data_IF_974837978473
#
_entry.id   IF_974837978473
#
_cell.length_a   1.000
_cell.length_b   1.000
_cell.length_c   1.000
_cell.angle_alpha   90.00
_cell.angle_beta   90.00
_cell.angle_gamma   90.00
#
_symmetry.space_group_name_H-M   'P 1'
#
loop_
_entity.id
_entity.type
_entity.pdbx_description
1 polymer ?
#
# COMPACT_ATOMS: atom_id res chain seq x y z
N UNK A 1 3.62 -3.12 -0.68
CA UNK A 1 4.15 -1.83 0.19
C UNK A 1 3.20 -0.94 0.52
N UNK A 2 2.62 -0.87 1.26
CA UNK A 2 1.51 0.39 1.29
C UNK A 2 2.32 2.04 1.83
N UNK A 3 2.14 2.81 1.00
CA UNK A 3 2.44 3.86 0.86
C UNK A 3 1.93 5.23 1.91
N UNK A 4 1.67 4.73 3.23
CA UNK A 4 0.42 5.78 4.37
C UNK A 4 1.75 6.80 4.64
N UNK A 5 2.96 5.71 5.03
CA UNK A 5 4.19 6.99 5.28
C UNK A 5 5.27 6.30 4.90
N UNK A 6 6.06 7.54 4.16
CA UNK A 6 7.18 7.07 3.60
C UNK A 6 8.12 8.33 4.25
N UNK A 7 8.95 8.57 4.52
CA UNK A 7 10.79 9.32 5.09
C UNK A 7 11.68 8.80 4.30
N UNK A 8 12.42 10.15 3.46
CA UNK A 8 13.70 9.78 2.75
C UNK A 8 14.33 11.03 3.33
N UNK A 9 15.76 10.75 3.24
CA UNK A 9 16.84 12.30 3.21
C UNK A 9 16.49 12.59 1.45
N UNK A 10 17.10 13.90 1.07
CA UNK A 10 16.60 14.58 -0.27
C UNK A 10 17.63 13.74 -1.07
N UNK A 11 16.87 13.60 -2.19
CA UNK A 11 17.61 13.20 -3.53
C UNK A 11 18.17 11.58 -3.27
N UNK A 12 17.18 10.69 -2.46
CA UNK A 12 17.63 9.26 -2.17
C UNK A 12 17.57 9.17 -3.40
N UNK A 13 18.41 8.03 -3.97
CA UNK A 13 18.11 7.55 -5.17
C UNK A 13 17.55 6.36 -5.60
N UNK A 14 16.65 5.98 -4.75
CA UNK A 14 15.41 4.73 -4.71
C UNK A 14 14.22 5.58 -5.50
N UNK A 15 14.37 6.77 -4.91
CA UNK A 15 12.89 8.03 -5.03
C UNK A 15 13.07 8.32 -6.46
N UNK A 16 14.35 8.56 -6.66
CA UNK A 16 15.08 9.41 -8.10
C UNK A 16 14.77 8.63 -8.93
N UNK A 17 15.03 7.71 -9.28
CA UNK A 17 14.70 6.30 -10.27
C UNK A 17 13.33 6.11 -10.00
N UNK A 18 12.60 5.72 -9.04
CA UNK A 18 10.79 5.39 -9.06
C UNK A 18 10.42 6.58 -9.79
N UNK A 19 10.64 8.06 -9.46
CA UNK A 19 10.03 9.18 -10.31
C UNK A 19 10.45 9.18 -11.97
N UNK A 20 11.41 8.44 -12.28
CA UNK A 20 12.33 8.49 -13.41
C UNK A 20 11.03 8.03 -14.52
N UNK A 21 10.88 6.82 -13.79
CA UNK A 21 9.95 5.79 -14.11
C UNK A 21 8.39 6.15 -14.85
N UNK A 22 8.03 7.45 -14.15
CA UNK A 22 6.90 8.07 -14.48
C UNK A 22 7.10 9.05 -15.96
N UNK A 23 8.38 9.49 -16.78
CA UNK A 23 8.84 10.50 -17.18
C UNK A 23 8.13 10.33 -18.57
N UNK A 24 8.09 9.18 -18.59
CA UNK A 24 7.33 8.44 -20.46
C UNK A 24 6.02 7.75 -19.98
N UNK A 25 5.67 8.06 -19.16
CA UNK A 25 4.36 7.48 -18.76
C UNK A 25 3.08 8.17 -19.37
N UNK A 26 2.10 7.83 -19.99
CA UNK A 26 0.53 8.53 -20.57
C UNK A 26 -0.01 7.78 -19.44
N UNK A 27 -1.54 8.13 -19.33
CA UNK A 27 -2.45 8.12 -18.30
C UNK A 27 -3.54 7.06 -19.79
N UNK A 28 -3.44 7.11 -20.57
CA UNK A 28 -3.78 6.96 -21.45
C UNK A 28 -2.42 5.93 -22.49
N UNK A 29 -2.95 4.95 -22.49
CA UNK A 29 -1.78 3.03 -23.11
C UNK A 29 -2.41 3.49 -24.97
N UNK A 30 -1.49 3.26 -24.86
CA UNK A 30 -1.33 3.16 -26.86
C UNK A 30 -2.70 2.34 -27.25
N UNK A 31 -3.29 1.38 -26.72
CA UNK A 31 -4.62 0.98 -27.09
C UNK A 31 -5.99 1.42 -26.31
N UNK A 32 -5.45 2.51 -25.88
CA UNK A 32 -6.62 3.75 -25.53
C UNK A 32 -7.26 3.43 -24.67
N UNK A 33 -6.61 2.69 -23.48
CA UNK A 33 -7.33 2.51 -22.24
C UNK A 33 -6.77 3.06 -21.18
N UNK A 34 -6.99 3.64 -19.69
CA UNK A 34 -6.17 4.32 -19.14
C UNK A 34 -5.30 3.01 -18.09
N UNK A 35 -3.99 3.88 -18.13
CA UNK A 35 -3.27 3.18 -16.78
C UNK A 35 -3.71 3.00 -15.51
N UNK A 36 -4.04 1.47 -14.95
CA UNK A 36 -4.27 1.72 -13.53
C UNK A 36 -3.42 1.33 -12.59
N UNK A 37 -2.19 1.25 -13.21
CA UNK A 37 -1.05 0.79 -12.32
C UNK A 37 -1.14 2.08 -11.16
N UNK A 38 -0.98 1.60 -9.91
CA UNK A 38 -0.56 2.08 -8.71
C UNK A 38 0.57 2.56 -8.95
N UNK A 39 0.75 3.80 -7.64
CA UNK A 39 1.71 3.93 -7.30
C UNK A 39 2.27 3.25 -6.07
N UNK A 40 1.77 2.21 -5.55
CA UNK A 40 1.82 1.25 -4.52
C UNK A 40 2.37 -0.09 -5.26
N UNK A 41 2.18 -0.65 -6.20
CA UNK A 41 2.40 -1.49 -7.54
C UNK A 41 3.67 -1.34 -8.16
N UNK A 42 3.62 0.25 -8.44
CA UNK A 42 4.91 0.45 -9.13
C UNK A 42 6.43 0.52 -8.00
N UNK A 43 6.02 0.80 -6.80
CA UNK A 43 6.93 0.81 -5.56
C UNK A 43 7.34 -0.62 -5.21
N UNK A 44 6.14 -1.01 -5.16
CA UNK A 44 6.63 -2.85 -4.54
C UNK A 44 7.32 -3.32 -5.41
N UNK A 45 7.20 -3.58 -7.17
CA UNK A 45 7.44 -3.92 -8.21
C UNK A 45 9.15 -3.60 -8.16
N UNK A 46 9.32 -2.57 -8.12
CA UNK A 46 10.90 -2.17 -8.03
C UNK A 46 11.44 -2.57 -6.90
N UNK A 47 10.51 -2.35 -5.25
CA UNK A 47 11.90 -2.93 -4.35
C UNK A 47 11.76 -4.71 -4.44
N UNK A 48 10.76 -5.53 -5.20
CA UNK A 48 11.03 -6.55 -5.09
C UNK A 48 11.96 -6.93 -6.73
N UNK A 49 12.22 -6.48 -7.21
CA UNK A 49 12.90 -6.44 -8.51
C UNK A 49 14.55 -6.06 -8.02
N UNK A 50 14.49 -5.10 -7.65
CA UNK A 50 15.83 -4.61 -7.74
C UNK A 50 16.59 -4.57 -6.13
N UNK A 51 16.06 -4.94 -4.90
CA UNK A 51 16.17 -5.20 -3.82
C UNK A 51 15.91 -6.16 -2.92
N UNK A 52 15.24 -7.57 -3.55
CA UNK A 52 14.47 -8.55 -3.19
C UNK A 52 13.47 -8.49 -2.32
N UNK A 53 12.63 -7.34 -2.14
CA UNK A 53 11.81 -7.25 -1.40
C UNK A 53 10.91 -8.41 -1.36
N UNK A 54 10.03 -9.02 -0.15
CA UNK A 54 9.79 -10.32 0.11
C UNK A 54 8.43 -9.59 0.84
N UNK A 55 6.93 -10.06 0.38
CA UNK A 55 5.72 -9.94 0.68
C UNK A 55 5.26 -11.04 1.79
N UNK A 56 5.88 -10.83 2.69
CA UNK A 56 5.70 -11.99 3.76
C UNK A 56 4.69 -10.47 5.37
N UNK A 57 5.34 -9.80 5.29
CA UNK A 57 4.64 -8.61 6.43
C UNK A 57 5.81 -8.15 7.38
N UNK A 58 6.62 -9.07 7.25
CA UNK A 58 8.16 -8.86 7.94
C UNK A 58 8.63 -7.53 8.18
N UNK A 59 9.59 -7.22 9.09
CA UNK A 59 10.71 -6.59 9.03
C UNK A 59 11.61 -6.79 8.39
N UNK A 60 11.71 -5.56 7.73
CA UNK A 60 12.81 -5.53 6.32
C UNK A 60 14.17 -4.20 6.24
N UNK A 61 14.96 -4.84 6.17
CA UNK A 61 16.11 -3.88 5.96
C UNK A 61 16.73 -4.39 4.92
N UNK A 62 16.74 -3.43 3.66
CA UNK A 62 17.33 -3.80 2.21
C UNK A 62 17.79 -2.72 1.92
N UNK A 63 19.48 -3.07 1.80
CA UNK A 63 20.31 -1.62 1.73
C UNK A 63 20.07 -0.43 2.71
N UNK A 64 20.02 0.69 2.75
CA UNK A 64 19.34 1.98 3.06
C UNK A 64 17.87 2.04 3.27
N UNK A 65 16.99 1.23 3.01
CA UNK A 65 15.73 0.86 2.57
C UNK A 65 15.25 0.59 3.92
N UNK A 66 14.84 0.76 4.94
CA UNK A 66 13.96 0.14 5.91
C UNK A 66 12.32 0.23 5.53
N UNK A 67 11.80 -1.50 5.05
CA UNK A 67 10.65 -1.44 5.58
C UNK A 67 9.67 -1.85 7.24
N UNK A 68 8.85 -1.28 7.65
CA UNK A 68 8.03 -1.74 8.65
C UNK A 68 7.57 -2.64 8.54
N UNK A 69 6.66 -3.34 9.58
CA UNK A 69 5.19 -3.76 9.33
C UNK A 69 3.94 -3.17 9.38
N UNK A 70 2.95 -3.82 9.32
CA UNK A 70 2.20 -2.79 9.13
C UNK A 70 1.52 -2.71 10.59
N UNK A 71 1.64 -3.29 11.48
CA UNK A 71 1.40 -2.84 12.73
C UNK A 71 1.97 -2.11 13.14
N UNK A 72 3.06 -0.76 12.88
CA UNK A 72 3.43 0.31 13.24
C UNK A 72 3.02 1.23 12.68
N UNK A 73 2.73 1.45 11.30
CA UNK A 73 1.80 2.85 10.68
C UNK A 73 0.53 2.26 10.31
N UNK A 74 -0.11 1.28 9.96
CA UNK A 74 -1.23 0.79 9.36
C UNK A 74 -1.82 -0.85 10.00
N UNK A 75 -2.13 -0.52 11.08
CA UNK A 75 -2.42 -1.70 11.37
C UNK A 75 -4.19 -2.05 11.58
N UNK A 76 -5.06 -1.47 10.84
CA UNK A 76 -6.27 -1.21 10.48
C UNK A 76 -6.19 -1.94 9.36
N UNK A 77 -6.88 -3.24 9.41
CA UNK A 77 -7.10 -4.05 7.90
C UNK A 77 -8.80 -3.25 7.30
N UNK A 78 -8.67 -2.74 6.16
CA UNK A 78 -9.96 -2.50 5.56
C UNK A 78 -10.91 -3.12 5.59
N UNK A 79 -10.34 -4.46 4.87
CA UNK A 79 -10.82 -5.40 4.54
C UNK A 79 -12.12 -6.35 5.52
N UNK A 80 -11.48 -6.60 6.57
CA UNK A 80 -12.11 -6.59 7.39
C UNK A 80 -12.72 -6.05 8.55
N UNK A 81 -12.44 -4.74 8.61
CA UNK A 81 -12.52 -3.61 9.63
C UNK A 81 -12.11 -3.67 10.96
N UNK A 82 -11.04 -4.58 10.92
CA UNK A 82 -10.65 -5.01 12.66
C UNK A 82 -9.33 -4.18 12.65
N UNK A 83 -8.87 -3.66 13.78
CA UNK A 83 -7.72 -3.01 14.38
C UNK A 83 -6.77 -3.96 14.95
N UNK A 84 -5.73 -3.89 14.49
CA UNK A 84 -4.80 -5.08 14.73
C UNK A 84 -3.33 -4.09 15.50
N UNK A 85 -4.11 -3.37 17.01
CA UNK A 85 -2.87 -2.33 17.13
C UNK A 85 -1.80 -2.99 18.81
N UNK A 86 -0.89 -2.48 18.48
CA UNK A 86 0.30 -3.14 19.12
C UNK A 86 1.17 -2.18 19.72
N UNK A 87 1.94 -2.16 20.89
CA UNK A 87 2.75 -1.54 21.44
C UNK A 87 3.51 -0.38 20.44
N UNK A 88 4.06 -1.03 19.50
CA UNK A 88 4.88 -0.43 18.24
C UNK A 88 3.85 -0.05 17.51
N UNK A 89 2.79 0.29 17.74
CA UNK A 89 1.52 1.26 16.41
C UNK A 89 2.43 3.00 16.90
N UNK A 90 2.80 3.17 16.06
CA UNK A 90 2.59 4.92 15.66
C UNK A 90 1.50 5.41 14.96
N UNK A 91 1.04 4.83 14.49
CA UNK A 91 -0.23 5.84 13.63
C UNK A 91 -1.23 5.08 13.06
N UNK A 92 -2.45 5.14 12.79
CA UNK A 92 -3.40 4.38 11.79
C UNK A 92 -3.96 5.11 11.05
N UNK A 93 -3.81 4.70 9.80
CA UNK A 93 -4.40 4.87 8.20
C UNK A 93 -5.81 4.17 8.76
N UNK A 94 -6.94 5.30 8.34
CA UNK A 94 -8.50 5.02 8.83
C UNK A 94 -8.79 4.39 7.40
N UNK A 95 -8.09 4.57 6.13
CA UNK A 95 -8.91 4.33 5.08
C UNK A 95 -10.59 4.79 4.94
N UNK A 96 -10.92 5.73 5.43
CA UNK A 96 -12.06 6.88 5.27
C UNK A 96 -12.74 6.73 3.71
N UNK A 97 -11.60 7.21 2.52
CA UNK A 97 -12.48 6.69 1.10
C UNK A 97 -13.61 8.03 0.70
N UNK A 98 -12.91 9.61 1.59
CA UNK A 98 -13.88 10.15 1.52
C UNK A 98 -14.24 10.66 0.38
N UNK A 99 -13.39 10.64 -0.81
CA UNK A 99 -13.65 10.64 -2.64
C UNK A 99 -14.29 9.61 -3.15
N UNK A 100 -14.61 8.87 -2.49
CA UNK A 100 -15.61 7.64 -2.98
C UNK A 100 -17.08 7.92 -2.33
N UNK A 101 -17.95 8.25 -3.09
CA UNK A 101 -19.81 8.14 -2.92
C UNK A 101 -19.95 7.24 -2.80
N UNK A 102 -19.66 6.21 -1.95
CA UNK A 102 -20.33 4.68 -1.79
C UNK A 102 -20.88 4.91 0.03
N UNK A 103 -21.65 4.00 -0.20
CA UNK A 103 -22.58 4.09 1.00
C UNK A 103 -21.90 2.89 1.87
N UNK A 104 -21.84 3.79 3.42
CA UNK A 104 -21.16 3.48 4.37
C UNK A 104 -21.90 2.02 5.22
N UNK A 105 -22.92 1.65 4.49
CA UNK A 105 -23.58 0.76 4.79
C UNK A 105 -22.93 -0.70 4.22
N UNK A 106 -22.78 -0.38 2.80
CA UNK A 106 -22.03 -1.42 2.10
C UNK A 106 -20.70 -1.21 2.60
N UNK A 107 -20.01 -0.62 2.35
CA UNK A 107 -19.04 -1.06 3.36
C UNK A 107 -18.88 -1.70 4.40
N UNK A 108 -19.44 -1.61 5.31
CA UNK A 108 -19.73 -2.56 7.18
C UNK A 108 -20.81 -4.13 6.44
N UNK A 109 -21.33 -3.99 5.57
CA UNK A 109 -21.89 -5.19 5.12
C UNK A 109 -20.77 -6.11 4.23
N UNK A 110 -19.94 -5.53 3.29
CA UNK A 110 -18.94 -5.99 2.91
C UNK A 110 -18.11 -6.47 4.14
N UNK A 111 -17.66 -5.87 4.97
CA UNK A 111 -16.71 -5.96 6.31
C UNK A 111 -17.31 -7.50 6.93
N UNK A 112 -18.60 -7.17 7.27
CA UNK A 112 -19.14 -8.26 8.04
C UNK A 112 -18.69 -9.79 7.27
N UNK A 113 -19.03 -9.53 6.19
CA UNK A 113 -19.55 -10.69 5.43
C UNK A 113 -17.80 -11.65 5.22
N UNK A 114 -16.85 -10.53 5.06
CA UNK A 114 -15.16 -11.13 4.97
C UNK A 114 -15.43 -11.69 6.41
N UNK A 115 -15.75 -11.25 7.71
CA UNK A 115 -15.30 -11.69 8.89
C UNK A 115 -15.67 -13.25 9.26
N UNK A 116 -16.97 -12.92 8.49
CA UNK A 116 -17.93 -14.78 8.88
C UNK A 116 -17.31 -15.49 7.52
N UNK A 117 -16.72 -15.25 6.30
CA UNK A 117 -16.32 -16.18 5.03
C UNK A 117 -14.84 -16.85 5.77
N UNK A 118 -13.98 -15.82 6.20
CA UNK A 118 -12.55 -15.90 6.30
C UNK A 118 -11.77 -15.73 5.38
N UNK A 119 -12.69 -15.61 3.98
CA UNK A 119 -12.12 -15.49 2.72
C UNK A 119 -11.40 -14.24 2.55
N UNK A 120 -10.07 -14.21 2.72
CA UNK A 120 -9.15 -13.48 2.55
C UNK A 120 -9.17 -12.87 0.89
N UNK A 121 -9.75 -12.27 -0.15
CA UNK A 121 -9.21 -12.42 -1.66
C UNK A 121 -8.20 -11.97 -1.52
N UNK A 122 -7.04 -12.79 -2.07
CA UNK A 122 -5.84 -12.71 -2.43
C UNK A 122 -5.77 -11.32 -3.44
#
# INVERSE_FOLDING_TARGET
>A
VGTNLIGADPSHSFFIELLKSYDHRCFITPDGKPDQTTNVEELTRKLEKVYGFRKDGSFQQLGDITLYPTDYFCPYDYIDGQLHRTENTYSIHWYSQTWIKRSRWINKLSQWMHRLTGNRMK
#
